data_IF_954422493538
#
_entry.id   IF_954422493538
#
_cell.length_a   1.000
_cell.length_b   1.000
_cell.length_c   1.000
_cell.angle_alpha   90.00
_cell.angle_beta   90.00
_cell.angle_gamma   90.00
#
_symmetry.space_group_name_H-M   'P 1'
#
loop_
_entity.id
_entity.type
_entity.pdbx_description
1 polymer ?
#
# COMPACT_ATOMS: atom_id res chain seq x y z
N UNK A 1 -27.58 -7.52 -31.62
CA UNK A 1 -26.29 -6.38 -31.47
C UNK A 1 -25.72 -6.59 -30.87
N UNK A 2 -24.67 -6.88 -30.21
CA UNK A 2 -23.74 -6.48 -29.36
C UNK A 2 -23.07 -4.98 -29.24
N UNK A 3 -23.02 -3.90 -28.43
CA UNK A 3 -22.63 -2.74 -28.48
C UNK A 3 -21.29 -2.89 -27.78
N UNK A 4 -20.06 -3.08 -28.73
CA UNK A 4 -18.63 -2.58 -28.11
C UNK A 4 -18.36 -1.43 -27.20
N UNK A 5 -18.31 -1.10 -26.30
CA UNK A 5 -17.99 -0.54 -25.46
C UNK A 5 -16.38 -0.08 -25.79
N UNK A 6 -16.39 1.05 -26.24
CA UNK A 6 -14.65 1.67 -26.93
C UNK A 6 -14.47 2.44 -25.81
N UNK A 7 -13.27 2.07 -24.97
CA UNK A 7 -12.70 3.25 -24.30
C UNK A 7 -11.75 4.31 -25.14
N UNK A 8 -11.90 5.77 -25.28
CA UNK A 8 -11.63 6.94 -25.67
C UNK A 8 -10.57 7.47 -25.08
N UNK A 9 -8.93 7.46 -25.18
CA UNK A 9 -7.90 8.62 -24.06
C UNK A 9 -8.38 10.03 -24.90
N UNK A 10 -8.47 10.25 -22.79
CA UNK A 10 -8.87 11.88 -23.32
C UNK A 10 -7.67 12.01 -23.03
N UNK A 11 -7.14 13.40 -24.31
CA UNK A 11 -6.20 14.36 -24.21
C UNK A 11 -5.25 14.84 -22.97
N UNK A 12 -3.83 14.83 -22.70
CA UNK A 12 -3.69 15.63 -21.52
C UNK A 12 -3.66 17.08 -21.30
N UNK A 13 -4.34 17.59 -20.84
CA UNK A 13 -5.26 19.16 -20.48
C UNK A 13 -3.60 19.71 -19.70
N UNK A 14 -3.29 20.67 -19.47
CA UNK A 14 -2.32 21.16 -18.98
C UNK A 14 -3.10 21.73 -17.46
N UNK A 15 -2.89 21.24 -16.58
CA UNK A 15 -3.51 21.45 -15.40
C UNK A 15 -2.57 23.10 -14.84
N UNK A 16 -3.16 23.75 -14.38
CA UNK A 16 -2.33 25.13 -13.35
C UNK A 16 -3.24 25.11 -11.89
N UNK A 17 -1.90 24.92 -11.03
CA UNK A 17 -2.65 25.20 -9.84
C UNK A 17 -2.31 26.64 -9.39
N UNK A 18 -3.66 27.16 -9.10
CA UNK A 18 -3.82 28.67 -8.84
C UNK A 18 -4.03 28.17 -7.06
N UNK A 19 -2.24 29.05 -6.90
CA UNK A 19 -2.44 29.41 -4.93
C UNK A 19 -3.34 30.39 -4.89
N UNK A 20 -4.00 30.15 -3.85
CA UNK A 20 -4.57 30.87 -2.84
C UNK A 20 -3.84 31.42 -2.33
N UNK A 21 -3.10 32.81 -2.53
CA UNK A 21 -2.32 33.46 -1.25
C UNK A 21 -3.18 34.42 -0.47
N UNK A 22 -4.10 33.65 0.32
CA UNK A 22 -4.59 34.32 1.64
C UNK A 22 -4.78 33.87 2.75
N UNK A 23 -4.00 32.78 3.30
CA UNK A 23 -4.05 32.62 4.73
C UNK A 23 -2.96 32.67 5.11
N UNK A 24 -2.78 34.31 6.17
CA UNK A 24 -1.46 34.41 7.18
C UNK A 24 -1.48 33.35 8.49
N UNK A 25 -0.63 32.91 8.40
CA UNK A 25 0.30 32.19 9.86
C UNK A 25 1.76 31.34 9.79
N UNK A 26 2.36 31.66 9.40
CA UNK A 26 4.06 31.58 10.46
C UNK A 26 3.81 30.34 10.74
N UNK A 27 4.90 29.14 10.06
CA UNK A 27 6.12 28.76 10.58
C UNK A 27 6.93 28.42 9.67
N UNK A 28 8.81 28.68 9.74
CA UNK A 28 9.29 28.91 9.10
C UNK A 28 9.71 27.01 8.51
N UNK A 29 10.14 26.93 7.57
CA UNK A 29 11.91 26.50 7.17
C UNK A 29 11.88 26.39 5.88
N UNK A 30 12.68 27.47 5.41
CA UNK A 30 13.55 28.33 4.79
C UNK A 30 14.33 27.34 3.50
N UNK A 31 14.10 27.44 2.18
CA UNK A 31 15.07 26.87 0.89
C UNK A 31 16.42 26.17 1.47
N UNK A 32 16.13 25.81 0.33
CA UNK A 32 17.03 25.18 -1.37
C UNK A 32 16.41 24.23 -2.39
N UNK A 33 16.06 24.46 -3.71
CA UNK A 33 16.44 23.63 -4.75
C UNK A 33 17.40 23.80 -5.22
N UNK A 34 18.06 22.72 -5.47
CA UNK A 34 19.75 22.16 -5.58
C UNK A 34 19.44 21.95 -7.25
N UNK A 35 19.71 22.62 -8.13
CA UNK A 35 19.72 22.29 -9.50
C UNK A 35 20.61 21.30 -10.09
N UNK A 36 20.50 20.08 -10.95
CA UNK A 36 21.59 19.53 -11.67
C UNK A 36 21.65 20.15 -12.67
N UNK A 37 22.53 21.05 -13.03
CA UNK A 37 23.28 21.96 -14.34
C UNK A 37 23.75 20.76 -15.77
N UNK A 38 22.78 20.07 -16.41
CA UNK A 38 22.94 19.08 -17.67
C UNK A 38 24.00 19.65 -18.56
N UNK A 39 25.07 19.23 -18.07
CA UNK A 39 26.28 19.74 -19.26
C UNK A 39 26.53 18.39 -20.33
N UNK A 40 25.97 18.80 -21.62
CA UNK A 40 26.32 18.36 -22.91
C UNK A 40 27.71 17.66 -22.91
N UNK A 41 28.23 16.34 -23.02
CA UNK A 41 29.65 15.87 -23.88
C UNK A 41 29.30 14.51 -24.76
N UNK A 42 30.03 14.38 -25.71
CA UNK A 42 29.59 14.19 -27.01
C UNK A 42 29.80 12.92 -27.21
N UNK A 43 29.06 12.32 -28.25
CA UNK A 43 29.01 10.86 -28.84
C UNK A 43 30.12 9.97 -28.43
N UNK A 44 30.00 8.67 -27.88
CA UNK A 44 31.00 7.33 -28.22
C UNK A 44 30.19 5.95 -28.39
N UNK A 45 30.90 5.60 -29.62
CA UNK A 45 30.55 4.60 -30.53
C UNK A 45 29.61 3.51 -29.82
N UNK A 46 28.43 3.10 -30.72
CA UNK A 46 28.03 1.78 -29.88
C UNK A 46 28.88 0.75 -30.42
N UNK A 47 28.80 -0.25 -29.60
CA UNK A 47 29.64 -1.72 -29.74
C UNK A 47 28.36 -2.30 -29.22
N UNK A 48 27.56 -2.91 -30.35
CA UNK A 48 26.67 -4.33 -30.43
C UNK A 48 27.00 -5.44 -29.77
N UNK A 49 27.40 -5.58 -28.24
CA UNK A 49 27.15 -6.76 -27.21
C UNK A 49 25.83 -7.21 -27.06
N UNK A 50 25.63 -8.62 -28.06
CA UNK A 50 24.36 -9.40 -28.33
C UNK A 50 23.53 -9.31 -27.01
N UNK A 51 22.08 -9.23 -27.22
CA UNK A 51 20.83 -8.95 -25.85
C UNK A 51 20.63 -10.68 -25.25
N UNK A 52 21.56 -10.01 -24.06
CA UNK A 52 21.57 -11.70 -23.70
C UNK A 52 19.93 -11.54 -23.25
N UNK A 53 18.87 -12.15 -23.43
CA UNK A 53 17.61 -12.63 -22.38
C UNK A 53 17.82 -12.69 -21.34
N UNK A 54 17.21 -11.65 -19.88
CA UNK A 54 17.31 -11.70 -18.75
C UNK A 54 16.53 -13.17 -18.46
N UNK A 55 17.59 -13.95 -18.01
CA UNK A 55 16.84 -15.50 -17.50
C UNK A 55 15.63 -15.07 -16.22
N UNK A 56 14.51 -15.32 -16.48
CA UNK A 56 13.60 -15.36 -15.38
C UNK A 56 14.39 -16.32 -13.77
N UNK A 57 14.58 -15.71 -12.78
CA UNK A 57 15.01 -16.43 -11.84
C UNK A 57 13.52 -16.91 -11.61
N UNK A 58 12.89 -18.14 -11.49
CA UNK A 58 11.90 -18.43 -10.77
C UNK A 58 12.69 -18.10 -8.67
N UNK A 59 12.46 -16.94 -8.13
CA UNK A 59 12.77 -16.35 -6.84
C UNK A 59 11.43 -17.88 -6.31
N UNK A 60 12.34 -19.02 -6.02
CA UNK A 60 11.50 -20.32 -5.25
C UNK A 60 11.13 -19.40 -3.67
N UNK A 61 10.40 -18.61 -3.32
CA UNK A 61 9.63 -18.63 -2.49
C UNK A 61 9.37 -19.52 -2.00
N UNK A 62 10.37 -19.82 -1.11
CA UNK A 62 10.29 -20.86 0.17
C UNK A 62 9.11 -19.87 1.02
N UNK A 63 8.07 -21.32 0.69
CA UNK A 63 6.73 -21.51 1.71
C UNK A 63 6.96 -21.71 2.78
N UNK A 64 7.39 -20.38 3.66
CA UNK A 64 7.19 -20.21 5.35
C UNK A 64 6.23 -20.67 5.55
N UNK A 65 6.10 -22.13 5.90
CA UNK A 65 5.41 -22.86 7.02
C UNK A 65 4.65 -22.35 7.99
N UNK A 66 4.45 -21.10 7.93
CA UNK A 66 3.66 -20.89 9.00
C UNK A 66 2.31 -21.66 9.80
N UNK A 67 3.03 -22.04 10.72
CA UNK A 67 2.25 -23.11 11.42
C UNK A 67 0.58 -22.40 11.55
N UNK A 68 -0.33 -22.72 11.24
CA UNK A 68 -1.89 -21.99 11.41
C UNK A 68 -2.46 -21.68 12.59
N UNK A 69 -2.00 -20.61 12.89
CA UNK A 69 -2.13 -20.07 14.65
C UNK A 69 -3.70 -19.79 14.90
N UNK A 70 -4.13 -20.91 15.68
CA UNK A 70 -5.20 -21.20 16.46
C UNK A 70 -5.57 -20.02 17.30
N UNK A 71 -6.25 -19.05 16.59
CA UNK A 71 -7.00 -18.35 18.01
C UNK A 71 -7.87 -18.43 18.62
N UNK A 72 -7.97 -18.33 19.98
CA UNK A 72 -8.87 -18.41 21.25
C UNK A 72 -10.49 -17.60 21.23
N UNK A 73 -11.24 -17.66 21.21
CA UNK A 73 -12.10 -17.06 21.23
C UNK A 73 -12.09 -15.95 21.85
N UNK A 74 -11.64 -15.43 23.12
CA UNK A 74 -11.37 -14.46 23.55
C UNK A 74 -10.62 -13.93 23.01
N UNK A 75 -9.62 -13.99 22.14
CA UNK A 75 -8.78 -13.13 21.85
C UNK A 75 -9.88 -12.58 20.55
N UNK A 76 -10.56 -13.53 19.67
CA UNK A 76 -11.54 -13.00 18.70
C UNK A 76 -12.15 -11.69 19.49
N UNK A 77 -12.11 -12.43 20.32
CA UNK A 77 -13.58 -11.19 20.72
C UNK A 77 -13.16 -9.79 20.88
N UNK A 78 -12.22 -9.99 22.00
CA UNK A 78 -11.12 -8.59 22.26
C UNK A 78 -10.53 -7.82 20.93
N UNK A 79 -10.29 -8.50 19.84
CA UNK A 79 -9.67 -7.73 18.54
C UNK A 79 -10.95 -7.41 17.92
N UNK A 80 -12.32 -7.78 18.04
CA UNK A 80 -13.68 -7.40 17.14
C UNK A 80 -13.80 -6.26 18.31
N UNK A 81 -13.77 -6.14 19.47
CA UNK A 81 -14.12 -5.05 20.30
C UNK A 81 -13.18 -3.46 20.02
N UNK A 82 -11.50 -3.64 19.56
CA UNK A 82 -10.87 -3.29 19.52
C UNK A 82 -10.98 -2.56 17.96
N UNK A 83 -11.59 -3.30 17.56
CA UNK A 83 -11.88 -2.97 15.89
C UNK A 83 -13.36 -2.25 15.96
N UNK A 84 -14.47 -2.52 16.64
CA UNK A 84 -15.40 -1.01 16.73
C UNK A 84 -14.93 0.08 17.57
N UNK A 85 -14.01 0.35 18.91
CA UNK A 85 -13.95 1.19 19.33
C UNK A 85 -12.51 2.57 18.82
N UNK A 86 -11.84 1.04 17.58
CA UNK A 86 -11.19 2.08 16.44
C UNK A 86 -10.92 2.25 15.39
N UNK A 87 -11.98 1.55 14.60
CA UNK A 87 -11.78 1.24 12.97
C UNK A 87 -10.84 -0.33 12.72
N UNK A 88 -11.62 -0.80 11.80
CA UNK A 88 -10.54 -2.21 11.27
C UNK A 88 -8.65 -2.00 11.14
N UNK A 89 -8.72 -0.86 10.99
CA UNK A 89 -6.93 -1.06 10.36
C UNK A 89 -6.27 -0.34 11.10
N UNK A 90 -6.80 0.75 12.02
CA UNK A 90 -6.29 1.10 13.25
C UNK A 90 -6.35 0.06 14.81
N UNK A 91 -7.45 -0.96 14.29
CA UNK A 91 -7.56 -1.68 15.77
C UNK A 91 -6.31 -3.35 15.34
N UNK A 92 -5.68 -3.35 13.82
CA UNK A 92 -4.47 -3.82 13.60
C UNK A 92 -3.47 -3.40 13.94
N UNK A 93 -3.07 -2.93 13.44
CA UNK A 93 -1.89 -1.72 14.28
C UNK A 93 -1.58 -1.62 15.63
N UNK A 94 -2.91 -1.27 15.95
CA UNK A 94 -2.72 -1.10 17.94
C UNK A 94 -2.82 -2.78 18.76
N UNK A 95 -3.64 -3.97 18.13
CA UNK A 95 -3.48 -5.03 18.63
C UNK A 95 -1.50 -5.59 18.14
N UNK A 96 -1.12 -5.45 17.06
CA UNK A 96 0.44 -6.03 16.23
C UNK A 96 1.05 -5.08 16.99
N UNK A 97 1.26 -3.75 17.66
CA UNK A 97 2.22 -3.02 18.66
C UNK A 97 1.61 -3.83 20.53
N UNK A 98 0.77 -3.66 21.10
CA UNK A 98 0.67 -3.67 22.01
C UNK A 98 0.96 -5.20 22.63
N UNK A 99 0.13 -6.41 21.80
CA UNK A 99 0.07 -7.68 21.50
C UNK A 99 1.05 -8.65 20.22
N UNK A 100 2.77 -8.73 20.20
CA UNK A 100 3.08 -9.01 18.86
C UNK A 100 3.08 -10.45 18.82
N UNK A 101 3.50 -11.09 20.17
CA UNK A 101 3.05 -12.33 20.65
C UNK A 101 1.93 -13.15 19.54
N UNK A 102 1.07 -12.63 20.20
CA UNK A 102 -0.54 -12.73 19.66
C UNK A 102 -0.81 -12.57 18.67
N UNK A 103 -0.74 -11.16 17.79
CA UNK A 103 -1.18 -10.74 16.76
C UNK A 103 -0.68 -10.69 15.75
N UNK A 104 0.74 -11.10 15.52
CA UNK A 104 1.73 -10.52 14.50
C UNK A 104 1.38 -10.72 13.00
N UNK A 105 0.51 -12.16 12.62
CA UNK A 105 0.03 -12.49 12.01
C UNK A 105 -1.24 -12.50 11.68
N UNK A 106 -2.01 -11.30 12.65
CA UNK A 106 -3.12 -10.98 12.65
C UNK A 106 -3.20 -10.12 10.90
N UNK A 107 -4.03 -10.50 9.99
CA UNK A 107 -4.90 -9.51 8.54
C UNK A 107 -5.63 -8.95 8.98
N UNK A 108 -6.16 -7.76 8.03
CA UNK A 108 -7.01 -7.27 7.68
C UNK A 108 -8.24 -8.44 7.47
N UNK A 109 -8.20 -8.98 6.13
CA UNK A 109 -8.89 -9.79 5.96
C UNK A 109 -9.59 -10.50 7.03
N UNK A 110 -8.43 -11.30 8.00
CA UNK A 110 -9.03 -12.10 9.12
C UNK A 110 -9.90 -11.22 10.39
N UNK A 111 -9.91 -10.31 10.18
CA UNK A 111 -10.39 -9.45 11.51
C UNK A 111 -11.48 -9.16 11.00
N UNK A 112 -11.58 -8.54 9.80
CA UNK A 112 -12.87 -8.35 8.91
C UNK A 112 -14.28 -9.75 8.57
N UNK A 113 -13.55 -11.67 8.56
CA UNK A 113 -13.84 -12.30 8.85
C UNK A 113 -14.98 -12.31 9.60
N UNK A 114 -14.06 -12.20 11.31
CA UNK A 114 -14.51 -12.48 11.97
C UNK A 114 -16.02 -11.53 12.58
N UNK A 115 -15.57 -10.41 12.45
CA UNK A 115 -16.68 -9.42 12.49
C UNK A 115 -18.13 -9.78 11.57
N UNK A 116 -17.80 -10.42 10.46
CA UNK A 116 -18.81 -10.82 9.85
C UNK A 116 -19.39 -11.98 9.66
N UNK A 117 -18.77 -12.75 10.95
CA UNK A 117 -19.50 -14.08 11.07
C UNK A 117 -19.97 -13.92 12.38
N UNK A 118 -19.68 -13.01 13.41
CA UNK A 118 -20.33 -12.73 14.37
C UNK A 118 -21.75 -12.19 13.96
N UNK A 119 -22.00 -11.11 13.14
CA UNK A 119 -22.81 -10.66 12.20
C UNK A 119 -23.84 -11.48 11.94
N UNK A 120 -23.76 -12.37 11.01
CA UNK A 120 -24.01 -13.63 10.71
C UNK A 120 -24.96 -14.36 11.61
N UNK A 121 -24.39 -14.51 13.12
CA UNK A 121 -24.36 -15.48 14.29
C UNK A 121 -25.73 -15.23 14.93
N UNK A 122 -25.57 -13.64 15.03
CA UNK A 122 -26.80 -13.13 15.89
C UNK A 122 -27.72 -12.09 15.04
N UNK A 123 -28.40 -12.81 13.95
CA UNK A 123 -29.54 -12.52 13.01
C UNK A 123 -30.40 -13.65 12.91
#
# INVERSE_FOLDING_TARGET
MHTMSVFVPVPHGKYQIVTNENNTNTNSFSSLPTTPTISSTPSTNITTNSLIKPKKYIVQLSKSFRSKKNWKYNQKVFAIKKASELGLTKAIKFLQIQYPEVYEDLSLSTLQYWIQHIKNSNS
#
